data_IF_497695351411
#
_entry.id   IF_497695351411
#
_cell.length_a   1.000
_cell.length_b   1.000
_cell.length_c   1.000
_cell.angle_alpha   90.00
_cell.angle_beta   90.00
_cell.angle_gamma   90.00
#
_symmetry.space_group_name_H-M   'P 1'
#
loop_
_entity.id
_entity.type
_entity.pdbx_description
1 polymer ?
#
# COMPACT_ATOMS: atom_id res chain seq x y z
N UNK A 1 -8.26 -8.58 -16.68
CA UNK A 1 -8.22 -7.13 -16.92
C UNK A 1 -7.07 -7.04 -18.12
N UNK A 2 -6.94 -8.11 -19.22
CA UNK A 2 -5.56 -7.54 -20.13
C UNK A 2 -5.86 -7.04 -20.97
N UNK A 3 -6.66 -6.47 -21.83
CA UNK A 3 -7.00 -5.80 -22.84
C UNK A 3 -7.28 -4.03 -22.84
N UNK A 4 -7.06 -3.88 -21.90
CA UNK A 4 -6.53 -2.24 -21.07
C UNK A 4 -5.21 -1.84 -21.58
N UNK A 5 -4.89 -0.69 -21.73
CA UNK A 5 -3.54 -0.30 -22.32
C UNK A 5 -2.78 0.85 -21.62
N UNK A 6 -3.88 1.82 -21.24
CA UNK A 6 -3.43 3.38 -20.79
C UNK A 6 -4.98 3.80 -20.17
N UNK A 7 -5.05 3.12 -19.10
CA UNK A 7 -5.96 3.32 -18.06
C UNK A 7 -4.73 4.33 -17.08
N UNK A 8 -5.96 5.31 -16.42
CA UNK A 8 -5.04 6.25 -15.74
C UNK A 8 -5.86 6.27 -14.35
N UNK A 9 -7.33 5.97 -14.78
CA UNK A 9 -7.95 5.80 -13.52
C UNK A 9 -8.94 4.67 -13.49
N UNK A 10 -9.21 3.74 -12.38
CA UNK A 10 -9.52 2.09 -12.12
C UNK A 10 -10.47 2.44 -11.38
N UNK A 11 -11.72 2.18 -10.99
CA UNK A 11 -12.89 2.22 -9.80
C UNK A 11 -13.02 1.02 -10.32
N UNK A 12 -12.64 0.24 -9.08
CA UNK A 12 -13.57 -0.91 -8.66
C UNK A 12 -14.40 -1.16 -7.22
N UNK A 13 -14.55 -0.26 -6.59
CA UNK A 13 -14.79 0.26 -5.31
C UNK A 13 -16.44 -0.40 -5.06
N UNK A 14 -17.30 -1.11 -3.96
CA UNK A 14 -18.31 -1.59 -3.71
C UNK A 14 -18.31 -3.09 -4.61
N UNK A 15 -17.00 -3.69 -5.19
CA UNK A 15 -17.10 -4.84 -5.63
C UNK A 15 -16.86 -5.88 -5.09
N UNK A 16 -17.56 -7.04 -4.34
CA UNK A 16 -17.07 -8.42 -3.31
C UNK A 16 -16.07 -8.89 -4.42
N UNK A 17 -14.75 -8.49 -3.45
CA UNK A 17 -13.60 -9.25 -3.65
C UNK A 17 -12.49 -9.21 -2.69
N UNK A 18 -12.53 -10.97 -2.27
CA UNK A 18 -12.03 -10.94 -1.44
C UNK A 18 -9.94 -10.80 -1.27
N UNK A 19 -9.22 -10.53 -2.65
CA UNK A 19 -7.91 -11.02 -3.08
C UNK A 19 -7.65 -10.52 -4.37
N UNK A 20 -6.76 -9.56 -4.52
CA UNK A 20 -6.12 -8.91 -5.89
C UNK A 20 -5.16 -10.47 -6.48
N UNK A 21 -4.72 -10.55 -7.06
CA UNK A 21 -3.97 -11.84 -7.88
C UNK A 21 -2.62 -10.67 -8.07
N UNK A 22 -1.63 -11.84 -8.37
CA UNK A 22 -0.72 -11.26 -9.27
C UNK A 22 -0.76 -10.65 -10.85
N UNK A 23 0.09 -10.19 -10.63
CA UNK A 23 0.56 -9.08 -12.08
C UNK A 23 -1.34 -8.81 -12.72
N UNK A 24 -2.43 -8.07 -11.71
CA UNK A 24 -3.52 -7.95 -11.72
C UNK A 24 -3.43 -6.44 -12.54
N UNK A 25 -2.63 -5.62 -12.56
CA UNK A 25 -2.75 -4.48 -13.09
C UNK A 25 -1.19 -4.67 -14.32
N UNK A 26 -0.92 -5.32 -14.26
CA UNK A 26 0.75 -5.60 -15.35
C UNK A 26 0.17 -4.89 -16.91
N UNK A 27 -0.79 -4.58 -17.13
CA UNK A 27 -1.16 -4.50 -18.61
C UNK A 27 -1.37 -2.94 -19.26
N UNK A 28 -1.58 -2.33 -17.97
CA UNK A 28 -1.66 -0.75 -17.80
C UNK A 28 -0.71 0.06 -16.22
N UNK A 29 -0.24 -0.98 -15.52
CA UNK A 29 -0.02 -0.58 -14.69
C UNK A 29 1.44 0.73 -14.59
N UNK A 30 2.16 1.16 -15.96
CA UNK A 30 2.94 2.44 -16.44
C UNK A 30 2.16 3.79 -16.79
N UNK A 31 0.90 3.51 -16.84
CA UNK A 31 -0.32 5.04 -16.60
C UNK A 31 -1.26 4.86 -15.95
N UNK A 32 -1.53 4.15 -15.11
CA UNK A 32 -2.79 3.81 -13.76
C UNK A 32 -2.18 4.87 -12.62
N UNK A 33 -2.62 6.41 -12.68
CA UNK A 33 -2.23 6.55 -11.71
C UNK A 33 -3.12 6.68 -10.27
N UNK A 34 -4.67 6.62 -10.92
CA UNK A 34 -5.27 6.35 -9.32
C UNK A 34 -6.20 4.98 -9.70
N UNK A 35 -6.25 4.63 -8.25
CA UNK A 35 -7.24 2.99 -8.01
C UNK A 35 -7.67 3.17 -7.13
N UNK A 36 -8.95 2.93 -7.45
CA UNK A 36 -10.35 2.61 -6.12
C UNK A 36 -10.37 1.24 -5.77
N UNK A 37 -10.22 0.70 -4.63
CA UNK A 37 -10.09 -0.50 -3.87
C UNK A 37 -11.26 -0.24 -2.82
N UNK A 38 -11.78 0.46 -2.46
CA UNK A 38 -12.25 0.62 -1.29
C UNK A 38 -13.70 -0.39 -1.38
N UNK A 39 -14.61 -0.55 0.18
CA UNK A 39 -15.28 -1.39 0.15
C UNK A 39 -15.87 -2.68 -0.30
N UNK A 40 -14.70 -3.54 -1.16
CA UNK A 40 -14.58 -4.33 -1.35
C UNK A 40 -14.78 -5.72 -0.49
N UNK A 41 -14.22 -5.38 0.39
CA UNK A 41 -14.36 -6.68 1.43
C UNK A 41 -12.81 -7.41 1.50
N UNK A 42 -11.92 -6.53 0.47
CA UNK A 42 -10.97 -7.22 0.19
C UNK A 42 -9.56 -7.56 1.64
N UNK A 43 -9.37 -8.84 1.74
CA UNK A 43 -8.27 -9.29 2.65
C UNK A 43 -7.13 -9.74 2.45
N UNK A 44 -6.48 -9.47 1.56
CA UNK A 44 -5.21 -9.50 0.88
C UNK A 44 -4.66 -8.97 -0.46
N UNK A 45 -3.62 -8.93 -0.69
CA UNK A 45 -3.04 -8.85 -2.04
C UNK A 45 -1.98 -10.21 -2.32
N UNK A 46 -2.05 -10.37 -3.45
CA UNK A 46 -0.79 -11.50 -3.80
C UNK A 46 0.54 -10.70 -3.67
N UNK A 47 1.41 -11.11 -3.22
CA UNK A 47 3.08 -10.18 -3.19
C UNK A 47 2.90 -9.58 -4.23
N UNK A 48 2.80 -10.19 -5.49
CA UNK A 48 3.08 -9.68 -6.68
C UNK A 48 2.02 -9.23 -7.51
N UNK A 49 0.72 -8.25 -6.95
CA UNK A 49 -0.18 -7.40 -7.30
C UNK A 49 -0.07 -6.18 -8.15
N UNK A 50 1.04 -5.86 -7.49
CA UNK A 50 1.57 -4.20 -8.10
C UNK A 50 2.55 -4.73 -9.23
N UNK A 51 3.16 -5.90 -9.47
CA UNK A 51 4.14 -5.61 -10.28
C UNK A 51 4.27 -5.14 -11.43
N UNK A 52 4.68 -4.21 -12.70
CA UNK A 52 4.37 -3.48 -13.19
C UNK A 52 4.02 -2.11 -13.39
N UNK A 53 3.08 -2.12 -11.75
CA UNK A 53 2.68 -0.35 -11.40
C UNK A 53 3.71 0.72 -11.15
N UNK A 54 3.95 1.32 -12.33
CA UNK A 54 5.26 2.39 -11.46
C UNK A 54 4.62 4.24 -11.77
N UNK A 55 3.10 4.59 -12.10
CA UNK A 55 2.67 5.73 -12.21
C UNK A 55 1.67 5.55 -11.16
N UNK A 56 1.15 4.84 -10.07
CA UNK A 56 0.26 5.43 -9.07
C UNK A 56 0.20 6.04 -8.14
N UNK A 57 -0.27 7.35 -7.96
CA UNK A 57 -0.03 8.22 -7.15
C UNK A 57 -1.29 8.30 -6.47
N UNK A 58 -2.52 7.87 -6.71
CA UNK A 58 -3.68 7.57 -5.52
C UNK A 58 -4.09 6.94 -5.41
N UNK A 59 -4.21 5.60 -4.15
CA UNK A 59 -4.65 4.03 -4.31
C UNK A 59 -5.76 4.53 -2.67
N UNK A 60 -7.00 3.95 -3.00
CA UNK A 60 -7.91 4.05 -1.85
C UNK A 60 -8.17 2.67 -1.85
N UNK A 61 -8.23 1.81 -0.56
CA UNK A 61 -8.56 0.42 0.24
C UNK A 61 -9.11 1.11 1.16
N UNK A 62 -10.27 2.24 1.60
CA UNK A 62 -10.95 2.14 3.25
C UNK A 62 -12.07 1.16 3.04
N UNK A 63 -12.50 0.79 4.55
CA UNK A 63 -13.23 -0.25 4.39
C UNK A 63 -12.55 -1.95 3.67
N UNK A 64 -11.85 -2.33 4.32
CA UNK A 64 -11.60 -3.50 3.84
C UNK A 64 -11.32 -4.31 5.23
N UNK A 65 -10.62 -5.72 4.66
CA UNK A 65 -10.33 -6.56 5.88
C UNK A 65 -8.85 -6.52 5.59
N UNK A 66 -8.31 -5.82 4.66
CA UNK A 66 -6.68 -5.50 5.01
C UNK A 66 -5.97 -5.58 6.33
N UNK A 67 -4.82 -6.47 6.50
CA UNK A 67 -4.12 -6.56 7.70
C UNK A 67 -2.88 -6.27 7.27
N UNK A 68 -2.28 -5.73 6.25
CA UNK A 68 -1.29 -5.63 5.64
C UNK A 68 -0.97 -5.28 4.12
N UNK A 69 0.08 -4.21 3.32
CA UNK A 69 0.46 -3.99 1.83
C UNK A 69 1.56 -4.94 1.62
N UNK A 70 0.72 -5.45 0.08
CA UNK A 70 2.25 -6.21 -0.45
C UNK A 70 3.06 -5.54 -0.42
N UNK A 71 4.35 -6.46 -1.04
CA UNK A 71 5.80 -5.93 -1.13
C UNK A 71 5.98 -5.48 -2.61
N UNK A 72 5.50 -5.70 -3.53
CA UNK A 72 4.99 -4.79 -4.61
C UNK A 72 4.82 -3.82 -4.64
N UNK A 73 4.22 -3.20 -3.66
CA UNK A 73 3.38 -2.05 -3.51
C UNK A 73 4.62 -0.91 -3.56
N UNK A 74 5.16 -0.14 -4.49
CA UNK A 74 5.77 1.05 -4.69
C UNK A 74 5.04 2.00 -3.81
N UNK A 75 5.19 2.64 -2.58
CA UNK A 75 5.07 3.75 -1.90
C UNK A 75 5.74 4.69 -2.53
N UNK A 76 6.59 4.95 -3.17
CA UNK A 76 7.57 6.28 -3.17
C UNK A 76 6.94 7.24 -4.47
N UNK A 77 6.29 6.76 -5.48
CA UNK A 77 5.55 7.78 -6.30
C UNK A 77 3.65 8.02 -5.34
N UNK A 78 3.41 7.51 -4.43
CA UNK A 78 2.19 7.60 -4.36
C UNK A 78 2.21 9.03 -3.26
N UNK A 79 1.33 9.85 -3.81
CA UNK A 79 0.87 11.13 -3.11
C UNK A 79 -0.58 10.85 -1.71
N UNK A 80 -1.18 10.07 -2.46
CA UNK A 80 -2.63 10.09 -1.31
C UNK A 80 -2.63 8.62 -1.44
N UNK A 81 -3.11 8.30 0.18
CA UNK A 81 -3.35 6.81 0.24
C UNK A 81 -4.44 6.77 1.17
N UNK A 82 -5.54 5.89 1.16
CA UNK A 82 -6.47 6.13 2.58
C UNK A 82 -6.84 4.70 2.08
N UNK A 83 -6.73 4.23 4.56
CA UNK A 83 -6.73 2.95 4.71
C UNK A 83 -7.61 2.73 6.07
N UNK A 84 -8.18 3.86 6.25
CA UNK A 84 -9.55 3.49 7.25
C UNK A 84 -9.76 2.13 7.17
N UNK A 85 -10.75 2.16 8.78
CA UNK A 85 -11.63 1.11 8.15
C UNK A 85 -11.23 -0.43 7.78
N UNK A 86 -9.75 -0.54 8.24
CA UNK A 86 -8.70 -1.90 7.76
C UNK A 86 -8.24 -2.49 9.40
N UNK A 87 -8.51 -3.62 9.69
CA UNK A 87 -7.79 -4.49 10.86
C UNK A 87 -6.01 -4.56 10.93
N UNK A 88 -5.77 -3.25 10.25
CA UNK A 88 -3.76 -3.25 10.30
C UNK A 88 -3.02 -4.27 11.53
N UNK A 89 -2.19 -4.95 11.09
CA UNK A 89 -1.37 -5.65 11.86
C UNK A 89 -0.31 -4.45 11.77
N UNK A 90 0.40 -3.91 12.70
CA UNK A 90 1.44 -3.08 13.35
C UNK A 90 2.40 -3.78 13.27
N UNK A 91 3.55 -4.00 12.37
CA UNK A 91 4.61 -4.86 12.77
C UNK A 91 5.78 -4.57 11.65
N UNK A 92 6.68 -4.74 11.31
CA UNK A 92 7.99 -4.73 10.14
C UNK A 92 7.02 -4.73 8.80
N UNK A 93 6.24 -5.43 8.46
CA UNK A 93 5.71 -5.50 6.94
C UNK A 93 5.15 -4.56 6.98
N UNK A 94 4.54 -3.58 7.76
CA UNK A 94 3.63 -2.36 7.88
C UNK A 94 4.79 -1.20 7.80
N UNK A 95 6.19 -1.26 8.12
CA UNK A 95 7.03 -0.60 8.02
C UNK A 95 7.23 0.45 7.14
N UNK A 96 6.92 0.16 5.79
CA UNK A 96 7.12 0.86 4.44
C UNK A 96 5.70 1.99 4.80
N UNK A 97 4.62 1.74 5.00
CA UNK A 97 3.76 2.74 4.91
C UNK A 97 3.74 3.75 6.33
N UNK A 98 4.15 2.97 7.40
CA UNK A 98 4.62 4.11 8.28
C UNK A 98 5.60 4.75 7.98
N UNK A 99 7.17 4.74 7.31
CA UNK A 99 7.85 6.01 6.76
C UNK A 99 7.34 6.78 5.44
N UNK A 100 6.27 5.77 4.64
CA UNK A 100 5.98 6.93 3.72
C UNK A 100 4.98 8.04 4.33
N UNK A 101 4.09 7.54 5.76
CA UNK A 101 3.46 8.55 6.65
C UNK A 101 4.35 9.53 6.72
N UNK A 102 5.58 9.35 7.48
CA UNK A 102 6.51 10.29 8.16
C UNK A 102 7.34 11.19 6.94
N UNK A 103 7.09 10.90 5.74
CA UNK A 103 7.48 11.83 4.58
C UNK A 103 6.71 13.11 4.15
N UNK A 104 5.41 12.27 4.71
CA UNK A 104 4.06 13.20 3.16
C UNK A 104 3.48 14.22 4.53
N UNK A 105 2.54 14.94 4.43
CA UNK A 105 2.01 16.35 4.58
C UNK A 105 0.90 15.53 4.71
N UNK A 106 0.59 14.94 3.93
CA UNK A 106 -1.24 14.42 3.81
C UNK A 106 -0.97 12.68 5.34
N UNK A 107 -1.64 12.39 6.36
CA UNK A 107 -2.04 11.98 7.24
C UNK A 107 -3.01 10.72 7.45
N UNK A 108 -3.14 9.82 6.62
CA UNK A 108 -4.28 8.92 6.30
C UNK A 108 -4.86 8.29 7.54
N UNK A 109 -5.98 8.13 8.07
CA UNK A 109 -6.31 7.51 8.98
C UNK A 109 -6.36 6.10 8.98
N UNK A 110 -5.77 5.54 10.42
CA UNK A 110 -5.18 4.28 9.59
C UNK A 110 -4.90 4.01 11.46
N UNK A 111 -5.91 2.42 11.89
CA UNK A 111 -5.65 2.38 13.03
C UNK A 111 -5.54 0.94 13.18
N UNK A 112 -4.01 0.72 13.93
CA UNK A 112 -3.69 -0.97 14.71
C UNK A 112 -4.67 -1.18 15.10
N UNK A 113 -4.49 -2.60 14.73
CA UNK A 113 -5.88 -3.94 15.20
C UNK A 113 -5.07 -4.86 15.83
N UNK A 114 -3.57 -5.27 15.58
CA UNK A 114 -2.70 -6.30 15.44
C UNK A 114 -1.30 -5.46 16.04
N UNK A 115 -0.56 -5.53 16.81
CA UNK A 115 -0.55 -6.92 17.93
C UNK A 115 -1.05 -5.77 19.24
N UNK A 116 -1.66 -6.91 20.12
CA UNK A 116 -3.12 -6.21 21.05
C UNK A 116 -2.39 -5.41 21.91
N UNK A 117 -1.07 -4.88 22.16
CA UNK A 117 -0.19 -4.40 23.17
C UNK A 117 -0.32 -2.79 22.11
N UNK A 118 -0.51 -2.58 21.08
CA UNK A 118 -0.85 -0.90 19.48
C UNK A 118 -2.03 -1.69 19.39
N UNK A 119 -3.44 -2.13 19.72
CA UNK A 119 -4.57 -2.29 19.37
C UNK A 119 -5.20 -0.77 19.95
N UNK A 120 -5.69 0.17 18.66
CA UNK A 120 -6.97 1.29 19.04
C UNK A 120 -5.60 2.38 18.70
N UNK A 121 -3.95 2.25 18.79
CA UNK A 121 -3.93 3.70 17.80
C UNK A 121 -3.28 3.90 16.51
N UNK A 122 -3.14 4.55 16.35
CA UNK A 122 -2.64 4.85 15.23
C UNK A 122 -1.36 4.90 14.42
N UNK A 123 -1.38 3.95 13.06
CA UNK A 123 -0.22 3.26 12.54
C UNK A 123 0.68 4.20 12.76
N UNK A 124 0.79 5.41 12.28
CA UNK A 124 1.87 6.73 12.82
C UNK A 124 2.47 6.32 14.08
N UNK A 125 1.84 6.70 14.99
CA UNK A 125 1.96 6.79 16.43
C UNK A 125 2.54 5.56 17.32
N UNK A 126 2.36 4.36 16.89
CA UNK A 126 2.50 3.02 16.84
C UNK A 126 3.80 2.43 17.17
N UNK A 127 4.37 2.21 18.52
CA UNK A 127 5.53 1.93 18.92
C UNK A 127 6.26 0.33 18.58
N UNK A 128 5.32 -0.42 17.85
CA UNK A 128 5.54 -1.54 17.23
C UNK A 128 6.75 -1.80 15.75
N UNK A 129 6.99 -0.01 15.12
CA UNK A 129 7.89 -0.08 14.14
C UNK A 129 9.33 0.67 15.12
N UNK A 130 9.53 0.65 16.00
CA UNK A 130 10.70 0.97 16.84
C UNK A 130 11.65 -0.06 15.90
N UNK A 131 11.61 -1.12 16.38
CA UNK A 131 12.61 -2.25 16.32
C UNK A 131 12.66 -2.69 14.80
N UNK A 132 11.90 -2.16 13.60
CA UNK A 132 11.65 -2.39 12.80
C UNK A 132 13.14 -2.03 11.72
N UNK A 133 13.84 -3.19 11.43
CA UNK A 133 15.66 -2.53 10.58
C UNK A 133 15.36 -2.14 9.42
N UNK A 134 15.62 -0.65 9.34
CA UNK A 134 15.96 0.03 8.29
C UNK A 134 16.75 -0.76 7.19
N UNK A 135 16.80 -1.01 6.45
CA UNK A 135 17.59 -1.18 5.24
C UNK A 135 18.24 -0.21 4.75
N UNK A 136 19.47 -0.02 4.94
CA UNK A 136 20.10 0.98 4.78
C UNK A 136 20.29 1.25 2.88
N UNK A 137 19.65 2.25 2.47
CA UNK A 137 19.65 2.55 1.23
C UNK A 137 21.22 2.36 0.72
N UNK A 138 21.10 1.42 -0.17
CA UNK A 138 22.33 0.94 -1.24
C UNK A 138 22.41 2.14 -1.93
N UNK A 139 22.92 3.10 -1.54
CA UNK A 139 23.50 4.82 -2.38
C UNK A 139 24.57 3.74 -3.47
N UNK A 140 23.99 3.91 -4.94
CA UNK A 140 25.08 3.45 -6.00
C UNK A 140 25.99 3.94 -5.63
N UNK A 141 27.25 3.86 -5.28
CA UNK A 141 28.54 4.17 -5.23
C UNK A 141 28.64 4.17 -6.73
N UNK A 142 28.98 5.00 -7.74
CA UNK A 142 29.28 5.62 -8.81
C UNK A 142 31.08 5.11 -8.90
N UNK A 143 31.48 4.31 -9.21
CA UNK A 143 32.84 4.50 -9.56
C UNK A 143 32.95 5.58 -10.91
N UNK A 144 34.14 6.35 -10.28
CA UNK A 144 34.85 7.12 -10.99
C UNK A 144 36.00 6.53 -11.81
N UNK A 145 35.77 6.54 -13.12
CA UNK A 145 36.75 6.48 -14.00
C UNK A 145 37.12 7.60 -14.94
#
# INVERSE_FOLDING_TARGET
>A
MSKLRVVEELVLSRNPMKTIPDHAFQSFGRYMEKLHLDNMGLEKFSDGAFVGVTALKSLHLENNRLRSLPRSLELSSLQNITISGNPWTCNCMLAPLRRWMDSGRHRPDGICSAPSQQKGKQVRDSSAFSSCRVKPNRTRKGTRH
#
